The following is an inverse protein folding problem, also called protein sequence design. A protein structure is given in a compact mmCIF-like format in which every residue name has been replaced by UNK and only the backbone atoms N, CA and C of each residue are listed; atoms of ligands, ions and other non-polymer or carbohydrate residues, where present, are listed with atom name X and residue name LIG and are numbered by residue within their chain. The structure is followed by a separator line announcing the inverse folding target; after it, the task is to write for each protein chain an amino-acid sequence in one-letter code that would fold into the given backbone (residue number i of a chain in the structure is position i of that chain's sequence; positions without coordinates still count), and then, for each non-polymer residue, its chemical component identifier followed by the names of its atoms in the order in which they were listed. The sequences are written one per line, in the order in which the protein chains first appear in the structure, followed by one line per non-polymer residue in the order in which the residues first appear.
data_IF_325336299367
#
_entry.id   IF_325336299367
#
_cell.length_a   1.000
_cell.length_b   1.000
_cell.length_c   1.000
_cell.angle_alpha   90.00
_cell.angle_beta   90.00
_cell.angle_gamma   90.00
#
_symmetry.space_group_name_H-M   'P 1'
#
loop_
_entity.id
_entity.type
_entity.pdbx_description
1 polymer ?
#
# COMPACT_ATOMS: atom_id res chain seq x y z
N UNK A 1 -6.66 64.62 1.93
CA UNK A 1 -7.45 63.56 3.17
C UNK A 1 -7.12 62.40 2.28
N UNK A 2 -5.29 61.97 1.92
CA UNK A 2 -5.99 61.16 0.59
C UNK A 2 -4.16 59.82 1.41
N UNK A 3 -4.00 60.16 2.13
CA UNK A 3 -2.12 58.88 2.32
C UNK A 3 -3.11 57.81 3.03
N UNK A 4 -4.05 58.07 4.23
CA UNK A 4 -3.97 56.65 4.92
C UNK A 4 -5.03 55.76 3.99
N UNK A 5 -5.90 55.92 3.02
CA UNK A 5 -6.60 54.70 2.66
C UNK A 5 -6.05 54.12 1.22
N UNK A 6 -4.65 54.68 1.24
CA UNK A 6 -4.01 54.63 -0.09
C UNK A 6 -2.88 53.12 0.15
N UNK A 7 -2.43 53.37 1.83
CA UNK A 7 -2.26 52.48 2.58
C UNK A 7 -2.93 51.44 2.96
N UNK A 8 -4.35 51.43 2.93
CA UNK A 8 -4.69 50.35 3.73
C UNK A 8 -5.11 49.59 2.52
N UNK A 9 -4.85 50.24 1.08
CA UNK A 9 -5.24 49.33 -0.10
C UNK A 9 -4.26 48.31 0.06
N UNK A 10 -2.98 48.82 -0.49
CA UNK A 10 -1.29 48.07 -0.80
C UNK A 10 -1.62 46.95 0.45
N UNK A 11 -1.50 46.77 1.90
CA UNK A 11 -1.67 46.03 2.61
C UNK A 11 -2.71 44.86 2.48
N UNK A 12 -4.28 45.49 2.09
CA UNK A 12 -5.09 44.58 1.13
C UNK A 12 -4.35 43.72 0.58
N UNK A 13 -4.14 44.14 -0.38
CA UNK A 13 -3.47 43.87 -1.91
C UNK A 13 -2.64 43.28 -1.37
N UNK A 14 -1.14 43.09 -0.62
CA UNK A 14 -0.57 41.88 -0.24
C UNK A 14 -1.05 41.14 0.47
N UNK A 15 -1.58 41.48 1.62
CA UNK A 15 -2.63 40.41 1.71
C UNK A 15 -3.14 39.26 1.06
N UNK A 16 -3.96 39.81 -0.20
CA UNK A 16 -4.53 38.74 -0.95
C UNK A 16 -3.85 37.97 -2.24
N UNK A 17 -2.39 39.00 -2.43
CA UNK A 17 -1.56 38.34 -3.08
C UNK A 17 -0.66 37.20 -2.11
N UNK A 18 -0.48 37.48 -0.83
CA UNK A 18 0.10 36.34 0.33
C UNK A 18 -0.61 35.17 0.56
N UNK A 19 -1.75 35.55 0.81
CA UNK A 19 -2.84 34.23 0.41
C UNK A 19 -3.29 33.35 -0.43
N UNK A 20 -3.10 34.02 -1.90
CA UNK A 20 -2.93 33.23 -3.48
C UNK A 20 -1.43 32.67 -3.38
N UNK A 21 -0.37 33.09 -2.81
CA UNK A 21 1.13 32.54 -2.97
C UNK A 21 0.95 31.25 -1.76
N UNK A 22 0.24 31.34 -1.11
CA UNK A 22 0.19 30.28 0.26
C UNK A 22 -0.76 29.64 0.39
N UNK A 23 -2.12 29.59 -0.70
CA UNK A 23 -2.79 28.52 -1.07
C UNK A 23 -2.41 27.65 -2.80
N UNK A 24 -1.29 28.60 -3.51
CA UNK A 24 -0.35 27.48 -4.39
C UNK A 24 0.72 26.93 -4.09
N UNK A 25 1.36 27.33 -2.82
CA UNK A 25 2.22 26.44 -2.23
C UNK A 25 1.87 25.30 -1.44
N UNK A 26 0.72 25.34 -0.71
CA UNK A 26 -0.02 24.35 0.00
C UNK A 26 -0.79 23.39 -0.85
N UNK A 27 -1.07 23.91 -1.88
CA UNK A 27 -1.90 22.87 -2.71
C UNK A 27 -1.16 21.77 -3.50
N UNK A 28 0.26 22.38 -3.87
CA UNK A 28 1.40 21.56 -4.79
C UNK A 28 2.05 20.90 -3.45
N UNK A 29 2.21 21.51 -2.05
CA UNK A 29 2.78 20.21 -0.93
C UNK A 29 2.01 19.10 -0.80
N UNK A 30 0.90 19.58 -0.58
CA UNK A 30 -0.20 18.85 -0.22
C UNK A 30 -0.36 17.67 -1.49
N UNK A 31 -0.70 17.92 -2.97
CA UNK A 31 -0.91 17.04 -3.99
C UNK A 31 0.47 15.81 -4.33
N UNK A 32 1.37 16.94 -4.01
CA UNK A 32 2.77 16.08 -4.42
C UNK A 32 3.12 15.22 -3.35
N UNK A 33 2.68 15.41 -1.98
CA UNK A 33 3.05 14.49 -0.53
C UNK A 33 1.59 13.00 -1.19
N UNK A 34 0.76 13.35 -1.54
CA UNK A 34 -0.66 12.60 -1.80
C UNK A 34 -0.26 11.74 -2.70
N UNK A 35 0.66 12.35 -4.15
CA UNK A 35 1.00 11.33 -5.45
C UNK A 35 1.95 10.68 -5.06
N UNK A 36 3.04 11.10 -4.30
CA UNK A 36 4.07 9.91 -3.44
C UNK A 36 3.20 9.13 -2.34
N UNK A 37 2.76 9.43 -1.55
CA UNK A 37 1.77 8.16 -0.79
C UNK A 37 1.07 7.19 -1.56
N UNK A 38 0.46 7.49 -2.84
CA UNK A 38 -0.51 6.56 -3.45
C UNK A 38 0.73 6.00 -4.54
N UNK A 39 2.11 6.27 -4.81
CA UNK A 39 2.85 5.69 -5.58
C UNK A 39 3.07 4.31 -4.35
N UNK A 40 3.88 4.55 -3.40
CA UNK A 40 4.17 4.24 -2.24
C UNK A 40 2.92 2.33 -2.24
N UNK A 41 2.04 3.06 -1.80
CA UNK A 41 0.89 2.02 -1.89
C UNK A 41 0.58 1.11 -2.92
N UNK A 42 0.74 1.61 -3.85
CA UNK A 42 0.60 0.74 -4.92
C UNK A 42 2.00 -0.12 -5.55
N UNK A 43 2.91 0.82 -5.08
CA UNK A 43 4.50 -0.62 -5.09
C UNK A 43 4.22 -1.79 -3.78
N UNK A 44 4.00 -1.13 -2.90
CA UNK A 44 4.05 -1.73 -1.79
C UNK A 44 3.13 -3.14 -2.13
N UNK A 45 2.00 -2.98 -2.66
CA UNK A 45 0.63 -4.12 -2.82
C UNK A 45 1.59 -5.12 -4.52
N UNK A 46 2.11 -4.11 -5.07
CA UNK A 46 2.39 -4.77 -6.40
C UNK A 46 3.37 -6.17 -5.28
N UNK A 47 4.27 -5.38 -4.39
CA UNK A 47 5.31 -6.72 -4.47
C UNK A 47 4.75 -7.46 -3.40
N UNK A 48 3.63 -6.88 -2.59
CA UNK A 48 3.06 -8.11 -2.18
C UNK A 48 2.35 -9.42 -2.77
N UNK A 49 1.37 -8.48 -4.08
CA UNK A 49 1.16 -9.43 -4.94
C UNK A 49 2.20 -10.84 -5.58
N UNK A 50 3.27 -10.43 -6.06
CA UNK A 50 4.00 -10.74 -6.44
C UNK A 50 4.28 -12.05 -5.52
N UNK A 51 4.67 -11.31 -4.32
CA UNK A 51 4.86 -12.77 -3.49
C UNK A 51 4.01 -13.32 -3.44
N UNK A 52 2.37 -13.35 -3.23
CA UNK A 52 1.22 -14.49 -3.41
C UNK A 52 1.43 -14.65 -4.19
N UNK A 53 1.44 -14.36 -5.58
CA UNK A 53 1.99 -15.85 -7.14
C UNK A 53 3.34 -16.55 -7.10
N UNK A 54 4.13 -15.99 -6.20
CA UNK A 54 5.44 -17.15 -6.81
C UNK A 54 4.94 -17.89 -5.60
N UNK A 55 4.69 -17.94 -3.87
CA UNK A 55 3.91 -18.82 -3.23
C UNK A 55 2.97 -19.91 -3.61
N UNK A 56 1.90 -19.09 -4.20
CA UNK A 56 0.89 -20.73 -4.32
C UNK A 56 1.38 -21.32 -5.33
N UNK A 57 2.21 -20.96 -6.54
CA UNK A 57 3.39 -21.44 -7.69
C UNK A 57 3.94 -22.66 -7.20
N UNK A 58 4.71 -22.41 -6.03
CA UNK A 58 5.34 -23.62 -5.22
C UNK A 58 4.21 -24.39 -4.52
N UNK A 59 3.51 -24.15 -4.14
CA UNK A 59 2.54 -24.58 -3.03
C UNK A 59 1.96 -26.15 -4.52
N UNK A 60 1.39 -25.53 -5.69
CA UNK A 60 0.90 -26.31 -6.82
C UNK A 60 2.10 -27.56 -7.27
N UNK A 61 3.14 -27.53 -6.64
CA UNK A 61 3.92 -28.72 -6.58
C UNK A 61 4.57 -29.49 -7.71
N UNK A 62 3.71 -29.24 -9.00
CA UNK A 62 3.99 -30.17 -9.90
C UNK A 62 5.19 -29.29 -10.84
N UNK A 63 4.92 -27.68 -10.87
CA UNK A 63 6.24 -27.38 -11.57
C UNK A 63 7.38 -27.17 -10.32
N UNK A 64 7.07 -27.31 -9.09
CA UNK A 64 8.73 -27.04 -8.20
C UNK A 64 9.76 -27.97 -8.43
N UNK A 65 9.14 -29.24 -9.08
CA UNK A 65 10.50 -29.93 -9.45
C UNK A 65 11.09 -29.70 -10.70
N UNK A 66 10.28 -28.64 -11.67
CA UNK A 66 11.19 -28.42 -13.23
C UNK A 66 11.57 -26.92 -13.12
N UNK A 67 11.17 -26.26 -12.04
CA UNK A 67 11.59 -24.85 -11.88
C UNK A 67 12.97 -24.67 -10.90
N UNK A 68 12.66 -25.67 -9.73
CA UNK A 68 13.60 -25.44 -8.63
C UNK A 68 14.24 -24.60 -7.86
N UNK A 69 15.45 -24.51 -7.49
CA UNK A 69 16.21 -23.30 -6.51
C UNK A 69 16.46 -22.16 -8.01
N UNK A 70 16.02 -22.13 -9.10
CA UNK A 70 16.53 -20.92 -10.02
C UNK A 70 15.25 -19.94 -10.82
N UNK A 71 14.15 -20.64 -9.76
CA UNK A 71 12.41 -20.32 -10.28
C UNK A 71 12.52 -19.05 -10.61
N UNK A 72 13.31 -18.01 -9.29
CA UNK A 72 12.97 -16.74 -9.24
C UNK A 72 14.32 -16.15 -10.64
N UNK A 73 15.14 -16.96 -10.56
CA UNK A 73 16.05 -16.23 -11.89
C UNK A 73 15.47 -16.19 -13.04
N UNK A 74 14.68 -17.74 -13.19
CA UNK A 74 13.57 -17.92 -14.76
C UNK A 74 12.44 -16.90 -14.76
N UNK A 75 11.42 -16.40 -13.28
CA UNK A 75 11.14 -15.46 -13.55
C UNK A 75 11.36 -14.23 -13.81
N UNK A 76 12.64 -13.82 -13.49
CA UNK A 76 13.66 -12.26 -13.76
C UNK A 76 13.33 -11.76 -14.95
N UNK A 77 14.25 -13.16 -15.70
CA UNK A 77 14.49 -13.38 -17.09
C UNK A 77 13.35 -12.86 -17.90
N UNK A 78 12.24 -14.08 -17.58
CA UNK A 78 10.87 -14.00 -18.09
C UNK A 78 9.85 -12.41 -18.35
N UNK A 79 9.98 -11.99 -17.21
CA UNK A 79 8.86 -10.94 -16.81
C UNK A 79 10.24 -9.70 -17.49
N UNK A 80 11.38 -9.36 -16.98
CA UNK A 80 12.38 -8.67 -17.66
C UNK A 80 11.50 -6.89 -17.82
N UNK A 81 10.86 -6.86 -16.30
CA UNK A 81 10.67 -5.75 -15.90
C UNK A 81 11.33 -4.91 -14.88
N UNK A 82 12.00 -3.60 -15.35
CA UNK A 82 12.82 -3.14 -14.00
C UNK A 82 12.17 -2.79 -13.06
N UNK A 83 13.72 -3.01 -11.84
CA UNK A 83 13.23 -3.04 -10.43
C UNK A 83 13.05 -4.35 -10.24
N UNK A 84 12.92 -5.46 -10.55
CA UNK A 84 12.48 -6.76 -10.13
C UNK A 84 13.28 -8.12 -10.57
N UNK A 85 14.45 -7.51 -10.60
CA UNK A 85 15.51 -8.84 -10.52
C UNK A 85 15.52 -10.05 -9.20
N UNK A 86 15.71 -11.47 -9.65
CA UNK A 86 15.50 -12.37 -8.34
C UNK A 86 15.55 -11.88 -7.07
N UNK A 87 16.31 -10.97 -6.86
CA UNK A 87 16.22 -11.12 -5.24
C UNK A 87 15.45 -9.57 -4.78
N UNK A 88 14.92 -9.36 -5.53
CA UNK A 88 13.80 -8.50 -5.37
C UNK A 88 12.55 -8.99 -5.38
N UNK A 89 12.54 -10.42 -6.35
CA UNK A 89 11.49 -11.24 -6.51
C UNK A 89 11.56 -12.03 -5.25
N UNK A 90 12.35 -12.39 -4.48
CA UNK A 90 12.27 -13.33 -3.01
C UNK A 90 12.18 -12.36 -2.11
N UNK A 91 12.73 -10.76 -1.99
CA UNK A 91 11.65 -10.05 -1.28
C UNK A 91 10.31 -10.06 -0.99
N UNK A 92 9.79 -9.69 -2.41
CA UNK A 92 8.11 -9.85 -2.65
C UNK A 92 7.78 -11.44 -1.90
N UNK A 93 8.30 -12.32 -2.18
CA UNK A 93 8.20 -13.79 -1.45
C UNK A 93 8.22 -13.87 -0.19
N UNK A 94 9.29 -13.21 0.42
CA UNK A 94 9.39 -12.71 1.87
C UNK A 94 7.82 -12.27 2.46
N UNK A 95 8.18 -10.98 1.74
CA UNK A 95 6.63 -10.18 2.19
C UNK A 95 5.31 -10.55 2.30
N UNK A 96 5.32 -11.32 1.13
CA UNK A 96 3.73 -12.39 1.36
C UNK A 96 3.89 -13.50 2.35
N UNK A 97 4.77 -13.98 2.72
CA UNK A 97 4.89 -15.34 3.93
C UNK A 97 5.07 -14.56 5.05
N UNK A 98 5.61 -13.12 5.25
CA UNK A 98 5.77 -12.60 6.78
C UNK A 98 4.11 -11.86 7.38
N UNK A 99 3.60 -11.81 6.29
CA UNK A 99 2.37 -10.68 5.91
C UNK A 99 1.23 -11.15 5.14
N UNK A 100 0.78 -12.49 5.47
CA UNK A 100 -0.15 -13.11 4.27
C UNK A 100 -1.88 -11.91 4.82
N UNK A 101 -1.81 -11.85 6.09
CA UNK A 101 -2.88 -11.51 6.69
C UNK A 101 -3.33 -9.98 6.16
N UNK A 102 -2.58 -9.34 5.71
CA UNK A 102 -2.86 -8.27 4.60
C UNK A 102 -3.47 -8.41 3.43
N UNK A 103 -4.02 -9.34 3.04
CA UNK A 103 -5.37 -9.88 2.54
C UNK A 103 -5.91 -9.09 2.80
N UNK A 104 -6.72 -9.02 3.84
CA UNK A 104 -8.20 -8.86 4.57
C UNK A 104 -8.01 -7.23 4.69
N UNK A 105 -6.96 -6.55 4.52
CA UNK A 105 -7.09 -5.08 4.59
C UNK A 105 -7.19 -4.72 3.18
N UNK A 106 -6.02 -5.55 1.98
CA UNK A 106 -6.16 -4.96 0.80
C UNK A 106 -7.76 -5.26 0.31
N UNK A 107 -8.33 -5.93 0.50
CA UNK A 107 -9.79 -6.04 0.22
C UNK A 107 -11.05 -5.29 0.55
N UNK A 108 -10.56 -5.29 1.16
CA UNK A 108 -11.44 -4.15 2.32
C UNK A 108 -10.98 -2.38 1.61
N UNK A 109 -9.77 -1.98 2.02
CA UNK A 109 -9.81 -0.49 1.98
C UNK A 109 -8.98 -0.44 0.39
N UNK A 110 -7.61 -1.09 -0.02
CA UNK A 110 -7.34 -1.57 -1.22
C UNK A 110 -7.82 -1.93 -2.55
N UNK A 111 -9.61 -2.19 -2.88
CA UNK A 111 -9.72 -2.80 -3.75
C UNK A 111 -9.71 -1.75 -5.04
N UNK A 112 -9.96 -0.63 -5.03
CA UNK A 112 -9.50 0.72 -6.04
C UNK A 112 -7.82 -0.02 -6.42
N UNK A 113 -6.98 -0.36 -6.04
CA UNK A 113 -5.59 -0.32 -6.47
C UNK A 113 -5.13 -1.60 -7.16
N UNK A 114 -6.76 -2.97 -6.72
CA UNK A 114 -6.26 -4.28 -7.11
C UNK A 114 -6.24 -4.09 -8.79
N UNK A 115 -5.33 -4.95 -9.47
CA UNK A 115 -5.74 -5.22 -10.79
C UNK A 115 -7.30 -6.11 -10.92
N UNK A 116 -7.74 -5.33 -12.15
CA UNK A 116 -9.19 -5.81 -12.78
C UNK A 116 -9.15 -7.66 -13.09
N UNK A 117 -9.16 -8.41 -12.42
CA UNK A 117 -9.47 -9.71 -12.73
C UNK A 117 -8.07 -10.69 -12.25
N UNK A 118 -8.20 -10.44 -10.84
CA UNK A 118 -7.62 -11.59 -10.13
C UNK A 118 -7.77 -12.73 -10.20
N UNK A 119 -6.75 -13.42 -10.67
CA UNK A 119 -7.09 -14.79 -11.09
C UNK A 119 -7.29 -15.47 -10.30
N UNK A 120 -8.59 -16.11 -10.68
CA UNK A 120 -9.59 -16.84 -9.98
C UNK A 120 -9.00 -18.03 -8.58
N UNK A 121 -7.59 -18.58 -8.81
CA UNK A 121 -7.20 -19.64 -8.32
C UNK A 121 -6.56 -18.68 -6.97
N UNK A 122 -5.77 -17.27 -7.41
CA UNK A 122 -5.75 -16.93 -5.83
C UNK A 122 -6.66 -16.31 -4.98
N UNK A 123 -7.18 -17.12 -4.98
CA UNK A 123 -8.59 -17.35 -3.71
C UNK A 123 -7.94 -16.34 -2.45
N UNK A 124 -8.59 -14.89 -2.70
CA UNK A 124 -8.06 -14.82 -1.18
C UNK A 124 -9.41 -14.70 0.09
N UNK A 125 -9.93 -16.02 -0.25
CA UNK A 125 -11.26 -16.60 0.90
C UNK A 125 -10.40 -17.95 1.46
N UNK A 126 -9.20 -17.97 1.41
CA UNK A 126 -8.32 -18.95 1.79
C UNK A 126 -7.24 -18.35 3.04
N UNK A 127 -7.41 -16.94 3.24
CA UNK A 127 -6.25 -16.53 4.00
C UNK A 127 -7.41 -16.72 5.64
N UNK A 128 -7.41 -17.40 5.92
CA UNK A 128 -7.54 -17.73 7.35
C UNK A 128 -6.12 -18.10 8.07
N UNK A 129 -5.51 -16.95 8.43
CA UNK A 129 -5.29 -17.45 10.23
C UNK A 129 -5.89 -16.26 10.59
N UNK A 130 -6.92 -16.67 11.87
CA UNK A 130 -7.03 -15.62 13.11
C UNK A 130 -5.87 -15.01 13.09
N UNK A 131 -5.55 -13.23 13.74
CA UNK A 131 -4.88 -12.33 14.52
C UNK A 131 -4.43 -13.43 15.86
N UNK A 132 -3.48 -14.20 15.66
CA UNK A 132 -3.09 -14.53 17.32
C UNK A 132 -2.54 -12.72 17.87
N UNK A 133 -3.96 -12.87 18.69
CA UNK A 133 -3.96 -11.57 19.57
C UNK A 133 -5.08 -10.52 18.75
N UNK A 134 -5.72 -10.75 18.45
CA UNK A 134 -6.85 -9.79 18.42
C UNK A 134 -7.63 -9.98 19.91
N UNK A 135 -7.89 -9.25 20.61
CA UNK A 135 -8.42 -8.94 22.08
C UNK A 135 -9.72 -9.97 22.36
N UNK A 136 -9.02 -10.82 23.11
CA UNK A 136 -10.30 -11.96 23.33
C UNK A 136 -11.13 -11.19 24.42
N UNK A 137 -11.93 -11.52 24.16
CA UNK A 137 -13.77 -11.01 25.18
C UNK A 137 -13.22 -10.81 26.47
N UNK A 138 -12.45 -11.38 27.00
CA UNK A 138 -11.96 -11.62 28.57
C UNK A 138 -12.03 -9.78 29.25
N UNK A 139 -11.14 -8.96 28.24
CA UNK A 139 -11.00 -7.66 28.65
C UNK A 139 -11.96 -6.93 28.85
N UNK A 140 -13.64 -7.68 28.09
CA UNK A 140 -14.76 -6.79 28.86
C UNK A 140 -15.48 -7.60 29.65
N UNK A 141 -15.11 -8.96 30.18
CA UNK A 141 -15.64 -9.56 31.72
C UNK A 141 -15.14 -9.13 32.88
N UNK A 142 -13.97 -8.47 33.28
CA UNK A 142 -13.90 -7.84 34.22
C UNK A 142 -14.30 -6.85 34.40
N UNK A 143 -14.56 -5.85 33.55
CA UNK A 143 -15.08 -4.58 34.25
C UNK A 143 -16.98 -4.76 34.19
N UNK A 144 -17.45 -5.85 34.39
CA UNK A 144 -18.89 -5.91 35.05
C UNK A 144 -19.28 -7.10 36.16
N UNK A 145 -17.79 -7.55 36.41
CA UNK A 145 -18.17 -8.27 38.07
C UNK A 145 -17.39 -7.28 38.75
N UNK A 146 -18.01 -6.15 39.04
CA UNK A 146 -17.81 -5.59 40.11
C UNK A 146 -19.11 -4.63 40.36
N UNK A 147 -19.98 -5.63 40.95
CA UNK A 147 -21.10 -5.00 41.81
C UNK A 147 -21.24 -5.89 43.05
#
# INVERSE_FOLDING_TARGET
MEPVITDAINIIEEMEFTKLVNSIQNTHKELQLSAVKAVNQSLTLRNWLIGLYIVEFEQNGEDRAKYGERLLENIAKSIQIKGLPAPELSRCRQLYKTYPQILGLVTQEFKHLLPTGLPKHYSLENVRHPILGSQTQESQKVAITTI
#
